data_IF_414165227614
#
_entry.id   IF_414165227614
#
_cell.length_a   1.000
_cell.length_b   1.000
_cell.length_c   1.000
_cell.angle_alpha   90.00
_cell.angle_beta   90.00
_cell.angle_gamma   90.00
#
_symmetry.space_group_name_H-M   'P 1'
#
loop_
_entity.id
_entity.type
_entity.pdbx_description
1 polymer ?
#
# COMPACT_ATOMS: atom_id res chain seq x y z
N UNK A 1 -3.26 7.21 -30.34
CA UNK A 1 -3.71 6.13 -31.40
C UNK A 1 -4.03 5.09 -31.08
N UNK A 2 -4.96 4.62 -30.65
CA UNK A 2 -5.71 3.35 -29.62
C UNK A 2 -6.04 3.03 -30.84
N UNK A 3 -5.32 1.51 -31.54
CA UNK A 3 -5.91 0.88 -32.23
C UNK A 3 -4.83 -0.52 -32.34
N UNK A 4 -3.99 -0.65 -30.65
CA UNK A 4 -2.88 -1.41 -30.58
C UNK A 4 -3.07 -2.85 -30.25
N UNK A 5 -2.62 -3.83 -31.06
CA UNK A 5 -2.47 -4.89 -30.00
C UNK A 5 -1.27 -5.28 -29.37
N UNK A 6 -1.56 -5.95 -28.36
CA UNK A 6 -0.30 -6.37 -27.27
C UNK A 6 -0.56 -7.88 -26.50
N UNK A 7 0.44 -8.48 -26.68
CA UNK A 7 0.70 -9.83 -25.93
C UNK A 7 1.53 -9.63 -24.25
N UNK A 8 0.66 -10.30 -23.60
CA UNK A 8 1.55 -10.16 -22.05
C UNK A 8 1.77 -11.35 -21.58
N UNK A 9 2.78 -11.22 -21.00
CA UNK A 9 4.08 -12.61 -20.91
C UNK A 9 4.32 -12.04 -19.62
N UNK A 10 4.24 -13.51 -18.58
CA UNK A 10 4.55 -13.22 -17.34
C UNK A 10 6.14 -13.56 -16.91
N UNK A 11 6.65 -12.80 -16.20
CA UNK A 11 7.95 -13.55 -15.58
C UNK A 11 8.15 -14.27 -14.25
N UNK A 12 6.89 -15.01 -14.13
CA UNK A 12 6.21 -15.85 -13.05
C UNK A 12 4.81 -16.69 -13.63
N UNK A 13 3.99 -17.25 -12.33
CA UNK A 13 2.80 -17.73 -12.77
C UNK A 13 1.88 -16.77 -13.01
N UNK A 14 1.10 -16.72 -14.15
CA UNK A 14 0.02 -15.63 -14.84
C UNK A 14 -0.95 -15.66 -13.36
N UNK A 15 -1.38 -14.51 -12.73
CA UNK A 15 -2.59 -13.77 -11.91
C UNK A 15 -3.97 -15.00 -11.93
N UNK A 16 -4.07 -15.55 -11.11
CA UNK A 16 -6.16 -15.94 -11.05
C UNK A 16 -6.70 -14.35 -10.89
N UNK A 17 -6.37 -13.47 -11.03
CA UNK A 17 -7.38 -12.89 -11.53
C UNK A 17 -6.54 -11.45 -11.74
N UNK A 18 -7.15 -10.67 -13.06
CA UNK A 18 -6.71 -9.41 -13.65
C UNK A 18 -7.92 -8.71 -14.13
N UNK A 19 -7.72 -7.31 -13.51
CA UNK A 19 -8.55 -6.58 -14.03
C UNK A 19 -8.32 -5.36 -15.52
N UNK A 20 -9.20 -5.28 -16.20
CA UNK A 20 -8.46 -4.36 -17.19
C UNK A 20 -9.43 -3.03 -17.14
N UNK A 21 -9.12 -1.90 -17.06
CA UNK A 21 -8.94 -0.64 -17.19
C UNK A 21 -9.09 0.32 -18.51
N UNK A 22 -10.01 0.17 -19.39
CA UNK A 22 -10.31 1.48 -20.60
C UNK A 22 -10.14 2.79 -20.56
N UNK A 23 -9.55 2.90 -19.20
CA UNK A 23 -8.94 4.50 -18.42
C UNK A 23 -8.72 5.26 -19.68
N UNK A 24 -9.26 6.45 -19.95
CA UNK A 24 -8.69 7.52 -20.87
C UNK A 24 -8.87 6.65 -22.52
N UNK A 25 -10.15 6.24 -22.76
CA UNK A 25 -10.63 5.75 -23.97
C UNK A 25 -11.88 6.89 -24.28
N UNK A 26 -12.11 7.09 -25.14
CA UNK A 26 -13.16 7.88 -25.84
C UNK A 26 -14.06 6.66 -26.50
N UNK A 27 -15.47 6.87 -26.82
CA UNK A 27 -16.20 5.58 -27.42
C UNK A 27 -15.99 5.29 -28.84
N UNK A 28 -15.68 3.82 -28.72
CA UNK A 28 -15.12 3.08 -29.73
C UNK A 28 -13.51 2.96 -30.01
N UNK A 29 -12.63 3.61 -28.82
CA UNK A 29 -11.41 3.32 -29.14
C UNK A 29 -11.49 1.90 -28.44
N UNK A 30 -10.39 0.97 -28.67
CA UNK A 30 -10.10 -0.07 -28.61
C UNK A 30 -8.67 -0.91 -28.55
N UNK A 31 -8.54 -1.83 -27.54
CA UNK A 31 -7.35 -2.43 -27.30
C UNK A 31 -7.88 -4.20 -27.84
N UNK A 32 -6.50 -4.73 -28.78
CA UNK A 32 -6.65 -6.31 -28.73
C UNK A 32 -5.72 -6.37 -27.70
N UNK A 33 -5.99 -7.66 -26.35
CA UNK A 33 -5.04 -8.25 -25.84
C UNK A 33 -4.69 -9.96 -25.83
N UNK A 34 -3.63 -10.31 -25.88
CA UNK A 34 -3.47 -11.77 -25.80
C UNK A 34 -2.87 -11.71 -24.47
N UNK A 35 -2.98 -12.32 -23.62
CA UNK A 35 -2.32 -12.44 -22.27
C UNK A 35 -2.14 -14.03 -21.57
N UNK A 36 -0.89 -14.53 -21.78
CA UNK A 36 -0.44 -15.84 -21.53
C UNK A 36 -0.48 -16.23 -20.24
N UNK A 37 -1.40 -17.85 -20.60
CA UNK A 37 -1.76 -18.44 -19.52
C UNK A 37 -1.39 -20.01 -19.82
N UNK A 38 -1.16 -21.15 -19.54
CA UNK A 38 -0.91 -22.24 -19.56
C UNK A 38 -2.28 -22.98 -20.15
N UNK A 39 -1.73 -23.82 -20.69
CA UNK A 39 -3.05 -24.50 -21.64
C UNK A 39 -3.45 -25.08 -20.39
N UNK A 40 -5.32 -25.62 -20.83
CA UNK A 40 -6.27 -26.33 -19.74
C UNK A 40 -6.44 -25.14 -18.80
N UNK A 41 -6.05 -23.98 -19.03
CA UNK A 41 -6.54 -23.00 -18.21
C UNK A 41 -8.21 -22.76 -18.40
N UNK A 42 -9.30 -22.63 -17.16
CA UNK A 42 -10.51 -22.38 -17.52
C UNK A 42 -10.65 -20.63 -16.98
N UNK A 43 -11.59 -19.98 -17.81
CA UNK A 43 -11.87 -18.12 -18.09
C UNK A 43 -13.25 -18.09 -17.52
N UNK A 44 -13.58 -17.53 -16.53
CA UNK A 44 -14.73 -16.87 -16.32
C UNK A 44 -14.45 -15.08 -16.46
N UNK A 45 -15.22 -14.39 -17.60
CA UNK A 45 -14.66 -12.83 -17.69
C UNK A 45 -15.76 -12.56 -17.59
N UNK A 46 -15.56 -10.96 -17.14
CA UNK A 46 -16.98 -10.43 -16.82
C UNK A 46 -16.93 -8.66 -17.27
N UNK A 47 -17.49 -7.99 -18.15
CA UNK A 47 -17.84 -6.71 -18.35
C UNK A 47 -18.24 -5.90 -17.18
N UNK A 48 -18.32 -5.19 -16.56
CA UNK A 48 -18.86 -4.04 -15.45
C UNK A 48 -18.79 -2.82 -15.78
N UNK A 49 -19.93 -2.15 -15.52
CA UNK A 49 -20.08 -0.76 -15.51
C UNK A 49 -20.59 0.01 -14.04
N UNK A 50 -19.15 0.50 -13.75
CA UNK A 50 -19.13 1.08 -12.16
C UNK A 50 -19.01 2.58 -12.28
N UNK A 51 -20.44 3.09 -11.55
CA UNK A 51 -20.51 4.43 -11.39
C UNK A 51 -19.36 5.08 -10.77
N UNK A 52 -18.79 6.57 -11.11
CA UNK A 52 -18.03 6.93 -10.53
C UNK A 52 -18.03 7.19 -8.71
N UNK A 53 -19.51 7.69 -8.51
CA UNK A 53 -19.72 7.70 -7.10
C UNK A 53 -21.66 7.21 -7.20
N UNK A 54 -21.49 6.29 -6.38
CA UNK A 54 -21.03 6.03 -5.08
C UNK A 54 -19.92 4.22 -5.52
N UNK A 55 -19.96 4.56 -6.71
CA UNK A 55 -19.43 2.99 -7.37
C UNK A 55 -20.50 1.40 -7.55
N UNK A 56 -21.51 2.02 -7.41
CA UNK A 56 -22.38 0.83 -7.48
C UNK A 56 -22.18 0.37 -8.62
N UNK A 57 -22.15 -0.85 -9.17
CA UNK A 57 -22.12 -1.49 -10.21
C UNK A 57 -23.60 -1.62 -10.72
N UNK A 58 -23.72 -1.12 -12.47
CA UNK A 58 -24.79 -0.83 -12.72
C UNK A 58 -24.98 -1.74 -14.03
N UNK A 59 -24.57 -2.04 -14.17
CA UNK A 59 -23.94 -3.36 -15.75
C UNK A 59 -22.80 -4.24 -15.26
N UNK A 60 -23.36 -5.34 -15.22
CA UNK A 60 -22.51 -6.79 -14.97
C UNK A 60 -22.82 -7.73 -15.56
N UNK A 61 -21.88 -8.33 -16.95
CA UNK A 61 -22.47 -9.24 -17.82
C UNK A 61 -21.44 -9.86 -18.35
N UNK A 62 -21.51 -11.04 -18.34
CA UNK A 62 -20.55 -12.38 -18.60
C UNK A 62 -20.02 -12.11 -20.06
N UNK A 63 -18.94 -12.46 -20.30
CA UNK A 63 -17.87 -12.23 -21.48
C UNK A 63 -18.25 -13.20 -21.81
N UNK A 64 -18.43 -13.49 -23.32
CA UNK A 64 -18.67 -15.33 -23.68
C UNK A 64 -17.47 -15.76 -24.45
N UNK A 65 -17.10 -16.91 -24.56
CA UNK A 65 -16.05 -17.89 -25.37
C UNK A 65 -16.26 -17.59 -26.73
N UNK A 66 -16.18 -17.39 -27.94
CA UNK A 66 -15.58 -17.53 -29.11
C UNK A 66 -15.08 -18.21 -29.44
N UNK A 67 -15.40 -19.20 -30.96
CA UNK A 67 -14.35 -20.15 -31.61
C UNK A 67 -13.23 -19.81 -31.81
N UNK A 68 -12.61 -18.36 -32.06
CA UNK A 68 -11.73 -17.75 -33.20
C UNK A 68 -11.49 -16.46 -32.49
N UNK A 69 -10.34 -16.20 -32.63
CA UNK A 69 -9.54 -15.14 -32.60
C UNK A 69 -10.51 -13.53 -33.76
N UNK A 70 -10.54 -14.15 -34.67
CA UNK A 70 -11.51 -13.22 -35.49
C UNK A 70 -12.72 -12.82 -35.10
N UNK A 71 -13.63 -13.79 -34.57
CA UNK A 71 -14.87 -13.29 -33.95
C UNK A 71 -14.69 -12.50 -32.63
N UNK A 72 -13.45 -12.50 -31.64
CA UNK A 72 -13.37 -11.48 -30.75
C UNK A 72 -13.01 -10.14 -31.56
N UNK A 73 -11.94 -10.45 -32.84
CA UNK A 73 -11.80 -8.91 -33.13
C UNK A 73 -12.68 -7.99 -33.77
N UNK A 74 -13.43 -8.75 -34.61
CA UNK A 74 -14.99 -8.58 -35.06
C UNK A 74 -15.95 -8.04 -34.70
N UNK A 75 -15.97 -8.67 -33.07
CA UNK A 75 -17.06 -8.10 -32.21
C UNK A 75 -16.85 -6.94 -30.89
N UNK A 76 -17.71 -6.61 -30.19
CA UNK A 76 -18.31 -5.85 -29.75
C UNK A 76 -17.19 -5.29 -28.58
N UNK A 77 -16.69 -6.46 -28.15
CA UNK A 77 -15.57 -6.40 -27.24
C UNK A 77 -16.28 -7.45 -25.68
N UNK A 78 -17.53 -8.24 -26.31
CA UNK A 78 -18.29 -9.55 -25.70
C UNK A 78 -17.59 -10.24 -25.21
N UNK A 79 -16.78 -10.74 -26.30
CA UNK A 79 -16.14 -12.31 -26.75
C UNK A 79 -14.75 -12.23 -26.39
N UNK A 80 -14.45 -13.44 -25.58
CA UNK A 80 -12.64 -13.72 -25.48
C UNK A 80 -12.63 -15.29 -26.22
N UNK A 81 -11.60 -15.17 -26.85
CA UNK A 81 -10.61 -16.37 -27.21
C UNK A 81 -9.62 -17.23 -26.68
N UNK A 82 -9.43 -18.19 -25.91
CA UNK A 82 -8.61 -18.73 -25.34
C UNK A 82 -7.82 -19.61 -26.73
N UNK A 83 -6.48 -19.77 -26.99
CA UNK A 83 -6.02 -20.22 -28.02
C UNK A 83 -5.18 -21.26 -27.44
N UNK A 84 -5.62 -22.62 -27.01
CA UNK A 84 -4.48 -23.39 -26.37
C UNK A 84 -3.33 -24.13 -26.89
N UNK A 85 -2.75 -23.60 -28.20
CA UNK A 85 -1.63 -23.84 -29.00
C UNK A 85 -0.82 -23.19 -28.38
N UNK A 86 -0.99 -21.74 -28.13
CA UNK A 86 0.10 -20.78 -28.02
C UNK A 86 -0.28 -20.57 -26.74
N UNK A 87 -1.47 -20.44 -26.02
CA UNK A 87 -1.22 -20.03 -24.75
C UNK A 87 -2.07 -18.55 -24.40
N UNK A 88 -2.28 -17.90 -25.15
CA UNK A 88 -3.07 -16.26 -25.13
C UNK A 88 -4.45 -16.83 -24.88
N UNK A 89 -4.83 -15.48 -24.25
CA UNK A 89 -6.17 -15.39 -23.99
C UNK A 89 -6.67 -14.07 -24.94
N UNK A 90 -7.09 -14.26 -25.89
CA UNK A 90 -7.24 -13.19 -26.61
C UNK A 90 -9.11 -12.23 -26.11
N UNK A 91 -8.69 -10.83 -25.99
CA UNK A 91 -10.01 -10.34 -25.60
C UNK A 91 -9.63 -8.65 -26.52
N UNK A 92 -11.08 -8.37 -26.97
CA UNK A 92 -10.54 -7.02 -27.25
C UNK A 92 -11.70 -5.67 -26.32
N UNK A 93 -10.66 -5.51 -25.64
CA UNK A 93 -10.90 -4.04 -24.63
C UNK A 93 -11.59 -3.01 -25.59
N UNK A 94 -12.83 -2.62 -25.16
CA UNK A 94 -13.61 -1.23 -26.07
C UNK A 94 -13.91 -0.68 -25.21
N UNK A 95 -14.24 0.74 -25.26
CA UNK A 95 -14.93 1.99 -24.64
C UNK A 95 -16.09 1.78 -25.45
N UNK A 96 -17.29 1.59 -24.28
CA UNK A 96 -19.12 1.54 -24.96
C UNK A 96 -19.14 3.25 -24.95
N UNK A 97 -19.10 4.07 -24.21
CA UNK A 97 -19.16 5.23 -23.58
C UNK A 97 -18.24 6.47 -23.72
N UNK A 98 -19.04 7.50 -24.44
CA UNK A 98 -18.30 8.30 -24.46
C UNK A 98 -18.03 9.58 -23.49
N UNK A 99 -17.11 9.95 -23.46
CA UNK A 99 -16.19 10.77 -22.12
C UNK A 99 -16.17 12.23 -22.71
N UNK A 100 -16.62 13.13 -21.19
CA UNK A 100 -16.78 14.75 -21.40
C UNK A 100 -16.19 15.34 -20.94
N UNK A 101 -14.80 16.16 -21.83
CA UNK A 101 -14.09 16.97 -21.52
C UNK A 101 -12.82 15.60 -21.10
N UNK A 102 -12.21 16.53 -20.05
CA UNK A 102 -10.62 15.81 -19.58
C UNK A 102 -11.08 14.85 -18.78
N UNK A 103 -12.62 13.80 -18.34
CA UNK A 103 -13.06 13.08 -17.48
C UNK A 103 -12.31 11.45 -17.64
N UNK A 104 -11.64 11.15 -16.76
CA UNK A 104 -10.89 9.92 -16.77
C UNK A 104 -11.96 8.61 -17.68
N UNK A 105 -12.92 8.61 -17.13
CA UNK A 105 -14.10 7.76 -17.16
C UNK A 105 -15.12 8.03 -18.37
N UNK A 106 -16.29 7.61 -18.69
CA UNK A 106 -17.90 7.85 -19.23
C UNK A 106 -18.25 8.58 -17.97
N UNK A 107 -19.74 9.54 -18.34
CA UNK A 107 -20.45 10.05 -17.61
C UNK A 107 -21.23 8.88 -17.07
N UNK A 108 -21.46 7.79 -17.66
CA UNK A 108 -21.89 6.24 -17.35
C UNK A 108 -21.38 5.55 -16.26
N UNK A 109 -20.21 5.38 -16.19
CA UNK A 109 -19.44 4.86 -15.20
C UNK A 109 -17.91 4.57 -16.16
N UNK A 110 -17.26 4.02 -15.03
CA UNK A 110 -15.56 3.10 -15.20
C UNK A 110 -16.23 2.07 -16.00
N UNK A 111 -15.61 1.91 -17.32
CA UNK A 111 -15.49 0.14 -17.47
C UNK A 111 -14.29 -0.38 -17.27
N UNK A 112 -14.89 -1.72 -17.11
CA UNK A 112 -13.79 -2.84 -16.56
C UNK A 112 -14.25 -3.76 -17.29
N UNK A 113 -13.00 -4.72 -17.07
CA UNK A 113 -12.83 -6.23 -17.80
C UNK A 113 -12.17 -7.27 -16.54
N UNK A 114 -12.74 -7.89 -15.90
CA UNK A 114 -12.41 -9.27 -14.98
C UNK A 114 -12.18 -10.52 -15.50
N UNK A 115 -10.74 -10.92 -15.65
CA UNK A 115 -10.88 -11.73 -15.83
C UNK A 115 -10.08 -13.05 -14.84
N UNK A 116 -11.15 -13.79 -14.58
CA UNK A 116 -10.83 -14.83 -13.59
C UNK A 116 -10.26 -16.19 -14.34
N UNK A 117 -9.50 -16.78 -13.58
CA UNK A 117 -8.55 -17.83 -14.38
C UNK A 117 -8.52 -18.68 -13.31
N UNK A 118 -9.19 -20.07 -13.70
CA UNK A 118 -8.55 -21.04 -13.07
C UNK A 118 -7.67 -21.77 -13.79
N UNK A 119 -6.66 -22.38 -13.10
CA UNK A 119 -4.99 -22.97 -13.43
C UNK A 119 -4.78 -24.26 -12.52
N UNK A 120 -4.50 -25.20 -13.59
CA UNK A 120 -3.57 -26.18 -12.51
C UNK A 120 -2.36 -26.21 -12.58
N UNK A 121 -1.67 -25.40 -13.28
CA UNK A 121 -0.14 -24.92 -13.40
C UNK A 121 0.33 -24.21 -12.75
N UNK A 122 1.60 -24.66 -11.89
CA UNK A 122 2.57 -23.39 -10.91
C UNK A 122 3.85 -22.35 -11.75
N UNK A 123 3.62 -23.16 -12.92
CA UNK A 123 5.21 -22.87 -13.87
C UNK A 123 5.09 -21.29 -14.37
N UNK A 124 6.01 -20.69 -14.72
CA UNK A 124 6.00 -19.47 -15.74
C UNK A 124 4.93 -19.96 -16.74
N UNK A 125 4.35 -18.27 -16.72
CA UNK A 125 3.78 -18.31 -17.81
C UNK A 125 4.10 -17.65 -19.00
N UNK A 126 4.89 -17.44 -20.12
CA UNK A 126 5.63 -17.26 -21.06
C UNK A 126 5.40 -18.14 -21.97
N UNK A 127 4.69 -17.45 -22.75
CA UNK A 127 3.96 -17.89 -24.47
C UNK A 127 4.99 -17.47 -25.56
N UNK A 128 6.42 -16.74 -25.33
CA UNK A 128 6.59 -15.85 -26.67
C UNK A 128 7.38 -17.49 -27.49
N UNK A 129 7.74 -18.22 -27.23
CA UNK A 129 8.01 -19.15 -27.98
C UNK A 129 7.40 -19.53 -28.57
N UNK A 130 6.01 -20.18 -28.22
CA UNK A 130 4.84 -20.51 -29.19
C UNK A 130 4.02 -19.76 -29.77
N UNK A 131 4.10 -18.58 -29.20
CA UNK A 131 3.32 -17.36 -29.84
C UNK A 131 3.31 -16.64 -31.02
N UNK A 132 4.83 -16.40 -30.80
CA UNK A 132 5.54 -15.48 -32.13
C UNK A 132 6.30 -16.35 -33.39
N UNK A 133 5.39 -17.75 -33.66
CA UNK A 133 5.86 -18.24 -34.72
C UNK A 133 4.40 -18.04 -35.70
N UNK A 134 3.20 -17.91 -35.15
CA UNK A 134 2.36 -17.44 -35.53
C UNK A 134 1.65 -16.18 -35.89
N UNK A 135 2.12 -15.29 -34.55
CA UNK A 135 1.85 -13.61 -34.20
C UNK A 135 3.26 -12.69 -34.54
N UNK A 136 3.93 -12.80 -35.85
CA UNK A 136 4.99 -12.41 -36.09
C UNK A 136 4.72 -10.92 -36.49
N UNK A 137 4.14 -10.23 -35.69
CA UNK A 137 4.57 -8.92 -35.84
C UNK A 137 5.18 -8.43 -34.84
N UNK A 138 6.44 -8.01 -34.95
CA UNK A 138 7.74 -7.69 -34.63
C UNK A 138 6.62 -6.74 -33.70
N UNK A 139 7.29 -6.74 -31.94
CA UNK A 139 6.82 -5.49 -31.13
C UNK A 139 7.43 -4.25 -31.82
N UNK A 140 6.80 -3.27 -32.07
CA UNK A 140 6.60 -1.86 -32.60
C UNK A 140 8.11 -1.18 -31.15
N UNK A 141 7.46 -1.49 -29.84
CA UNK A 141 8.13 -1.13 -28.49
C UNK A 141 8.27 -2.90 -27.66
N UNK A 142 9.22 -3.20 -27.51
CA UNK A 142 9.47 -3.77 -26.06
C UNK A 142 9.21 -3.10 -24.87
N UNK A 143 8.37 -3.15 -24.35
CA UNK A 143 8.28 -2.74 -22.92
C UNK A 143 8.13 -3.94 -22.00
N UNK A 144 9.53 -4.15 -21.28
CA UNK A 144 9.83 -4.67 -20.07
C UNK A 144 8.54 -4.86 -19.44
N UNK A 145 8.27 -5.67 -18.56
CA UNK A 145 6.89 -5.60 -17.47
C UNK A 145 7.91 -4.93 -16.19
N UNK A 146 7.12 -4.22 -16.14
CA UNK A 146 7.78 -2.76 -14.77
C UNK A 146 8.09 -4.02 -13.58
N UNK A 147 9.18 -4.25 -13.12
CA UNK A 147 9.86 -4.47 -12.13
C UNK A 147 9.95 -3.44 -11.00
N UNK A 148 9.06 -4.34 -9.46
CA UNK A 148 9.39 -3.16 -8.47
C UNK A 148 10.24 -2.45 -7.86
N UNK A 149 11.77 -3.10 -8.64
CA UNK A 149 12.43 -1.88 -8.56
C UNK A 149 13.09 -0.77 -9.21
N UNK A 150 12.06 -0.82 -10.37
CA UNK A 150 12.29 0.10 -11.93
C UNK A 150 11.79 1.10 -11.53
N UNK A 151 10.96 1.41 -11.05
CA UNK A 151 9.66 2.60 -10.48
C UNK A 151 10.08 2.89 -9.24
N UNK A 152 11.05 2.62 -8.89
CA UNK A 152 11.50 3.42 -7.12
C UNK A 152 12.32 4.35 -7.85
N UNK A 153 12.97 4.72 -9.05
CA UNK A 153 14.47 5.31 -8.68
C UNK A 153 13.91 6.36 -9.92
N UNK A 154 13.02 6.80 -11.01
CA UNK A 154 13.09 7.93 -11.59
C UNK A 154 11.58 8.59 -11.00
N UNK A 155 11.30 9.19 -10.18
CA UNK A 155 10.67 10.06 -9.74
C UNK A 155 10.78 11.69 -9.53
N UNK A 156 12.00 12.13 -10.43
CA UNK A 156 12.37 13.35 -10.78
C UNK A 156 11.44 14.45 -10.66
N UNK A 157 10.06 14.16 -11.26
CA UNK A 157 9.45 15.53 -11.64
C UNK A 157 8.06 15.25 -11.00
N UNK A 158 8.10 14.29 -10.46
CA UNK A 158 5.84 13.69 -10.25
C UNK A 158 5.60 14.39 -9.21
N UNK A 159 6.28 15.35 -8.26
CA UNK A 159 5.69 16.63 -7.11
C UNK A 159 5.21 15.52 -5.67
N UNK A 160 4.73 14.06 -6.09
CA UNK A 160 5.04 13.04 -4.54
C UNK A 160 6.78 12.43 -4.05
N UNK A 161 6.43 12.80 -3.14
CA UNK A 161 8.16 12.19 -2.42
C UNK A 161 8.63 11.01 -2.69
N UNK A 162 7.43 10.07 -2.99
CA UNK A 162 7.30 8.19 -3.18
C UNK A 162 6.14 7.81 -3.79
N UNK A 163 6.30 6.38 -4.52
CA UNK A 163 5.17 6.62 -4.96
C UNK A 163 4.29 5.80 -4.19
N UNK A 164 2.62 6.62 -4.51
CA UNK A 164 1.76 6.34 -3.20
C UNK A 164 1.15 4.53 -4.31
N UNK A 165 1.42 3.36 -3.63
CA UNK A 165 1.12 2.03 -3.55
C UNK A 165 0.10 1.30 -3.32
N UNK A 166 -1.47 1.82 -4.06
CA UNK A 166 -2.87 1.26 -3.67
C UNK A 166 -2.86 -0.65 -4.04
N UNK A 167 -2.51 -1.32 -3.06
CA UNK A 167 -3.17 -2.82 -3.22
C UNK A 167 -4.56 -2.77 -2.56
N UNK A 168 -5.22 -3.33 -3.28
CA UNK A 168 -6.46 -3.50 -2.57
C UNK A 168 -6.87 -4.46 -1.43
N UNK A 169 -5.96 -4.95 -0.68
CA UNK A 169 -5.46 -5.32 0.29
C UNK A 169 -4.65 -5.60 1.56
N UNK A 170 -3.99 -3.90 1.43
CA UNK A 170 -3.32 -3.67 1.85
C UNK A 170 -3.89 -3.57 3.55
N UNK A 171 -3.30 -3.76 4.49
CA UNK A 171 -3.90 -3.75 5.84
C UNK A 171 -2.46 -2.67 6.30
N UNK A 172 -2.99 -1.47 6.67
CA UNK A 172 -1.98 -0.05 8.04
C UNK A 172 -2.40 -0.64 9.61
N UNK A 173 -1.68 -0.06 9.91
CA UNK A 173 -1.29 0.14 11.16
C UNK A 173 -1.40 1.67 11.42
N UNK A 174 -2.71 2.06 11.77
CA UNK A 174 -2.84 3.84 12.21
C UNK A 174 -2.94 4.04 13.49
N UNK A 175 -1.47 5.20 13.49
CA UNK A 175 -1.10 5.38 14.71
C UNK A 175 -1.29 6.60 15.13
N UNK A 176 -1.98 7.10 16.37
CA UNK A 176 -1.20 8.10 16.99
C UNK A 176 -0.24 8.36 18.11
N UNK A 177 0.68 8.98 17.96
CA UNK A 177 1.43 9.26 18.74
C UNK A 177 1.28 10.91 19.45
N UNK A 178 0.82 10.93 21.26
CA UNK A 178 0.88 12.44 21.62
C UNK A 178 2.05 12.07 23.08
N UNK A 179 2.91 12.93 23.13
CA UNK A 179 3.67 13.10 24.27
C UNK A 179 3.67 14.89 24.55
N UNK A 180 3.20 14.89 25.65
CA UNK A 180 2.95 15.91 26.72
C UNK A 180 4.25 15.89 28.20
N UNK A 181 5.41 16.86 27.68
CA UNK A 181 5.78 17.35 28.69
C UNK A 181 4.95 17.88 30.01
N UNK A 182 5.95 18.11 31.46
CA UNK A 182 5.29 18.97 32.19
C UNK A 182 4.11 20.38 31.56
N UNK A 183 4.46 21.11 30.86
CA UNK A 183 3.88 22.26 31.12
C UNK A 183 2.76 22.29 30.03
N UNK A 184 2.51 20.92 29.02
CA UNK A 184 1.64 20.69 28.33
C UNK A 184 0.43 19.83 28.95
N UNK A 185 1.04 19.00 30.11
CA UNK A 185 -0.06 18.27 31.32
C UNK A 185 -0.60 19.43 32.18
N UNK A 186 -0.12 20.30 32.55
CA UNK A 186 -0.66 21.29 33.20
C UNK A 186 -1.83 22.17 32.38
N UNK A 187 -1.75 21.96 30.90
CA UNK A 187 -2.44 22.60 30.38
C UNK A 187 -3.81 21.43 29.98
N UNK A 188 -3.85 20.33 30.29
CA UNK A 188 -4.70 19.06 30.33
C UNK A 188 -4.52 18.00 28.90
N UNK A 189 -3.12 18.56 28.43
CA UNK A 189 -2.55 16.98 27.57
C UNK A 189 -2.34 15.86 28.51
N UNK A 190 -2.49 14.93 27.70
CA UNK A 190 -1.66 13.30 28.33
C UNK A 190 -0.98 12.74 27.02
N UNK A 191 0.04 12.33 27.75
CA UNK A 191 0.69 11.68 26.49
C UNK A 191 -0.09 10.66 26.33
N UNK A 192 -0.07 9.93 25.57
CA UNK A 192 -0.76 8.32 25.35
C UNK A 192 -0.07 7.78 23.75
N UNK A 193 0.14 6.34 23.71
CA UNK A 193 0.09 5.56 22.45
C UNK A 193 -1.15 4.93 21.60
N UNK A 194 -1.64 5.19 20.51
CA UNK A 194 -3.37 4.91 20.20
C UNK A 194 -2.77 4.04 18.63
N UNK A 195 -2.84 2.69 18.75
CA UNK A 195 -2.69 2.22 17.71
C UNK A 195 -3.72 1.37 17.41
N UNK A 196 -4.42 1.57 15.54
CA UNK A 196 -5.49 0.73 15.69
C UNK A 196 -5.11 0.15 14.46
N UNK A 197 -5.70 -1.19 14.15
CA UNK A 197 -5.62 -1.93 12.62
C UNK A 197 -6.87 -1.22 11.58
N UNK A 198 -6.12 -0.88 10.56
CA UNK A 198 -6.95 -0.42 9.44
C UNK A 198 -6.74 -1.27 8.54
N UNK A 199 -7.85 -1.48 7.24
CA UNK A 199 -7.50 -1.98 6.13
C UNK A 199 -8.15 -1.09 4.96
N UNK A 200 -7.82 -0.80 4.07
CA UNK A 200 -8.00 -0.46 2.73
C UNK A 200 -9.12 -1.04 2.57
N UNK A 201 -10.67 -0.91 3.13
CA UNK A 201 -11.87 -0.74 2.63
C UNK A 201 -11.87 -0.02 1.99
N UNK A 202 -11.80 -0.32 0.64
CA UNK A 202 -12.60 0.43 -0.94
C UNK A 202 -14.18 -0.70 -0.70
N UNK A 203 -14.23 -0.09 0.50
CA UNK A 203 -16.12 -0.51 0.04
C UNK A 203 -16.89 0.77 -0.65
N UNK A 204 -17.05 1.41 -1.73
CA UNK A 204 -17.24 2.76 -2.25
C UNK A 204 -18.92 2.41 -1.92
N UNK A 205 -19.36 3.20 -0.87
CA UNK A 205 -20.86 4.05 -0.58
C UNK A 205 -20.57 5.38 -0.66
N UNK A 206 -20.79 6.51 -0.78
CA UNK A 206 -21.23 7.79 -0.60
C UNK A 206 -20.75 8.46 0.90
N UNK A 207 -19.78 9.66 0.17
CA UNK A 207 -19.95 10.77 0.94
C UNK A 207 -19.63 10.84 2.80
N UNK A 208 -18.59 9.60 2.76
CA UNK A 208 -18.12 9.26 4.35
C UNK A 208 -16.76 8.48 4.13
N UNK A 209 -15.29 9.32 4.52
CA UNK A 209 -14.45 8.43 4.38
C UNK A 209 -14.40 7.58 6.02
N UNK A 210 -14.77 6.37 5.76
CA UNK A 210 -15.11 5.48 6.89
C UNK A 210 -14.46 4.51 7.20
N UNK A 211 -13.65 5.03 7.45
CA UNK A 211 -11.77 4.19 8.25
C UNK A 211 -13.23 3.38 8.90
N UNK A 212 -12.51 1.75 8.73
CA UNK A 212 -13.21 0.53 9.65
C UNK A 212 -12.21 0.42 10.57
N UNK A 213 -12.07 1.69 11.85
CA UNK A 213 -11.28 1.25 12.81
C UNK A 213 -11.44 -0.03 13.48
N UNK A 214 -10.67 -1.27 13.68
CA UNK A 214 -10.92 -2.55 14.17
C UNK A 214 -10.08 -2.01 15.59
N UNK A 215 -10.77 -2.18 16.92
CA UNK A 215 -10.57 -1.73 17.95
C UNK A 215 -9.35 -0.96 18.54
N UNK A 216 -9.30 0.78 17.84
CA UNK A 216 -8.03 1.50 18.70
C UNK A 216 -7.51 0.98 20.19
N UNK A 217 -6.55 0.38 20.20
CA UNK A 217 -6.13 0.84 22.20
C UNK A 217 -5.17 1.81 22.16
N UNK A 218 -5.55 2.37 23.55
CA UNK A 218 -4.93 3.22 23.66
C UNK A 218 -4.27 3.07 24.81
N UNK A 219 -2.71 3.29 24.60
CA UNK A 219 -1.92 2.81 25.90
C UNK A 219 -1.37 4.23 26.28
N UNK A 220 -1.72 4.47 27.75
CA UNK A 220 -1.65 6.01 27.97
C UNK A 220 -2.27 5.55 29.78
N UNK A 221 -0.98 5.46 30.63
CA UNK A 221 -0.88 5.87 31.77
C UNK A 221 -0.13 6.81 32.79
N UNK A 222 -0.45 7.27 33.62
CA UNK A 222 0.91 8.20 34.45
C UNK A 222 1.94 7.86 34.65
N UNK A 223 2.83 8.31 33.64
CA UNK A 223 4.32 8.00 33.34
C UNK A 223 5.20 8.89 33.60
N UNK A 224 6.37 9.10 33.95
CA UNK A 224 7.37 9.77 33.44
C UNK A 224 8.91 9.70 32.82
N UNK A 225 9.27 10.14 31.81
CA UNK A 225 10.27 9.68 30.90
C UNK A 225 9.65 9.21 29.74
N UNK A 226 10.54 8.05 29.29
CA UNK A 226 9.89 7.66 27.56
C UNK A 226 8.77 6.25 28.05
N UNK A 227 8.02 6.30 26.77
CA UNK A 227 7.27 4.94 26.90
C UNK A 227 7.37 4.44 25.56
N UNK A 228 7.35 3.27 25.29
CA UNK A 228 8.16 2.57 23.86
C UNK A 228 6.88 1.36 23.75
N UNK A 229 6.73 1.53 22.44
CA UNK A 229 5.37 0.23 22.01
C UNK A 229 6.56 -0.51 21.03
N UNK A 230 6.80 -1.71 20.52
CA UNK A 230 6.90 -2.95 19.94
C UNK A 230 6.08 -3.00 19.23
N UNK A 231 5.72 -3.07 17.88
CA UNK A 231 4.69 -3.62 17.24
C UNK A 231 5.06 -4.48 15.86
N UNK A 232 4.69 -6.03 15.78
CA UNK A 232 5.22 -7.11 15.09
C UNK A 232 4.66 -6.37 13.56
N UNK A 233 5.69 -6.10 12.53
CA UNK A 233 5.02 -5.50 10.87
C UNK A 233 4.42 -5.80 10.04
N UNK A 234 4.14 -7.42 10.76
CA UNK A 234 3.07 -8.17 9.82
C UNK A 234 2.10 -8.61 9.79
N UNK A 235 1.67 -8.66 11.65
CA UNK A 235 0.70 -8.66 12.45
C UNK A 235 -0.08 -7.86 12.23
N UNK A 236 0.41 -6.36 12.92
CA UNK A 236 0.10 -5.11 13.72
C UNK A 236 -0.17 -5.28 15.42
N UNK A 237 0.10 -6.62 15.86
CA UNK A 237 0.08 -6.87 16.66
C UNK A 237 1.33 -6.42 18.12
N UNK A 238 0.70 -5.84 18.77
CA UNK A 238 1.33 -5.09 19.84
C UNK A 238 2.68 -6.42 20.79
N UNK A 239 3.58 -6.42 20.70
CA UNK A 239 4.75 -7.38 21.17
C UNK A 239 5.02 -7.06 22.18
N UNK A 240 5.54 -5.87 22.73
CA UNK A 240 5.94 -5.28 23.80
C UNK A 240 5.93 -3.91 24.01
N UNK A 241 5.37 -3.71 25.25
CA UNK A 241 5.34 -2.24 26.07
C UNK A 241 6.07 -2.13 27.57
N UNK A 242 6.56 -1.21 27.28
CA UNK A 242 7.81 -0.25 28.41
C UNK A 242 7.31 0.55 28.74
N UNK A 243 7.90 1.16 30.34
CA UNK A 243 8.32 2.67 30.21
C UNK A 243 9.30 3.23 31.00
N UNK A 244 10.47 3.68 31.12
CA UNK A 244 11.47 3.83 30.97
C UNK A 244 11.65 5.49 31.71
N UNK A 245 11.61 6.03 33.32
CA UNK A 245 12.14 6.99 33.97
C UNK A 245 13.18 7.27 33.96
N UNK A 246 13.96 7.88 32.52
CA UNK A 246 15.14 7.95 32.33
C UNK A 246 15.51 10.00 33.10
N UNK A 247 14.38 10.50 33.80
CA UNK A 247 14.75 11.88 34.66
C UNK A 247 15.06 11.03 35.96
N UNK A 248 14.48 10.20 36.46
CA UNK A 248 15.02 9.95 37.75
C UNK A 248 15.92 8.80 38.45
N UNK A 249 16.37 8.15 36.66
CA UNK A 249 17.72 6.83 37.17
C UNK A 249 18.35 6.64 35.44
N UNK A 250 19.85 6.71 35.60
CA UNK A 250 20.48 6.70 34.57
C UNK A 250 20.70 4.80 34.34
N UNK A 251 20.17 4.17 35.00
CA UNK A 251 20.09 2.67 34.94
C UNK A 251 18.76 2.53 33.72
N UNK A 252 17.53 3.84 33.93
CA UNK A 252 16.69 3.70 32.74
C UNK A 252 17.33 4.03 31.49
N UNK A 253 18.12 4.70 31.19
CA UNK A 253 18.83 5.00 30.39
C UNK A 253 19.23 3.98 29.58
N UNK A 254 19.65 2.96 30.22
CA UNK A 254 20.63 1.60 29.36
C UNK A 254 19.65 0.67 29.50
N UNK A 255 18.94 0.57 30.43
CA UNK A 255 17.90 -0.37 30.38
C UNK A 255 16.66 -0.03 28.91
N UNK A 256 16.75 0.66 28.57
CA UNK A 256 15.61 1.51 27.60
C UNK A 256 16.50 1.66 26.08
N UNK A 257 18.18 1.70 26.08
CA UNK A 257 18.73 0.94 25.15
C UNK A 257 18.81 -0.60 24.66
N UNK A 258 19.08 -1.17 25.85
CA UNK A 258 19.23 -2.78 25.99
C UNK A 258 17.74 -3.10 25.18
N UNK A 259 16.73 -2.65 25.62
CA UNK A 259 15.18 -2.90 24.86
C UNK A 259 14.87 -2.57 23.37
N UNK A 260 15.51 -1.54 23.19
CA UNK A 260 15.02 -1.00 21.80
C UNK A 260 16.29 -2.40 21.00
N UNK A 261 18.09 -2.46 21.24
CA UNK A 261 18.70 -3.03 20.80
C UNK A 261 18.15 -4.74 20.90
N UNK A 262 18.21 -5.55 22.40
CA UNK A 262 17.98 -6.94 22.21
C UNK A 262 16.58 -7.17 22.34
N UNK A 263 15.41 -6.32 23.11
CA UNK A 263 14.19 -7.24 23.49
C UNK A 263 13.25 -6.70 22.32
N UNK A 264 13.05 -6.07 21.45
CA UNK A 264 12.42 -5.82 20.33
C UNK A 264 13.09 -6.72 19.18
N UNK A 265 12.04 -7.25 18.87
CA UNK A 265 12.58 -8.22 17.38
C UNK A 265 12.73 -7.54 16.23
N UNK A 266 13.40 -7.80 15.05
CA UNK A 266 14.13 -7.05 14.38
C UNK A 266 12.67 -7.38 13.34
N UNK A 267 12.42 -6.34 12.33
CA UNK A 267 10.96 -6.17 11.59
C UNK A 267 10.11 -5.67 12.48
N UNK A 268 10.50 -4.83 13.22
CA UNK A 268 9.38 -4.28 14.31
C UNK A 268 8.88 -2.94 14.13
N UNK A 269 7.99 -2.02 14.17
CA UNK A 269 7.60 -0.98 14.57
C UNK A 269 7.34 -0.54 15.63
N UNK A 270 8.48 0.87 15.55
CA UNK A 270 8.73 0.95 17.33
C UNK A 270 8.19 2.65 17.42
N UNK A 271 7.52 2.78 18.21
CA UNK A 271 6.66 3.60 18.53
C UNK A 271 7.12 4.63 19.85
N UNK A 272 7.12 5.55 20.11
CA UNK A 272 8.33 6.18 21.10
C UNK A 272 7.14 7.68 21.54
N UNK A 273 7.13 7.85 22.85
CA UNK A 273 6.15 9.07 23.45
C UNK A 273 7.44 9.41 24.97
N UNK A 274 7.17 10.69 24.91
CA UNK A 274 7.60 10.91 26.06
C UNK A 274 6.34 11.94 27.02
N UNK A 275 6.47 12.01 28.48
CA UNK A 275 5.74 12.24 29.53
C UNK A 275 6.32 12.52 30.56
N UNK A 276 6.12 14.26 30.67
CA UNK A 276 6.40 15.29 32.09
C UNK A 276 8.35 15.49 32.02
N UNK A 277 9.39 14.41 32.27
CA UNK A 277 10.27 14.74 31.95
C UNK A 277 11.14 13.89 31.30
N UNK A 278 11.58 13.76 30.24
CA UNK A 278 12.97 12.50 29.85
C UNK A 278 14.26 12.36 29.58
N UNK A 279 14.67 13.97 30.02
CA UNK A 279 16.08 14.60 29.65
C UNK A 279 17.31 14.23 30.25
N UNK A 280 17.13 14.32 31.97
CA UNK A 280 17.88 14.56 32.91
C UNK A 280 18.99 13.43 32.80
N UNK A 281 18.74 11.98 32.42
CA UNK A 281 19.98 10.51 31.83
C UNK A 281 19.78 10.37 30.48
N UNK A 282 18.93 10.70 29.14
CA UNK A 282 18.88 10.22 28.82
C UNK A 282 19.71 10.89 27.50
N UNK A 283 20.74 9.66 27.28
CA UNK A 283 22.08 9.49 26.66
C UNK A 283 22.28 8.44 25.61
N UNK A 284 22.34 7.04 26.64
CA UNK A 284 22.81 5.97 25.69
C UNK A 284 21.23 5.37 24.92
N UNK A 285 20.13 5.84 25.35
CA UNK A 285 18.94 5.56 24.78
C UNK A 285 18.42 6.22 23.94
N UNK A 286 19.07 8.03 23.28
CA UNK A 286 19.09 8.79 22.27
C UNK A 286 20.14 8.10 21.35
N UNK A 287 21.20 7.32 21.44
CA UNK A 287 21.77 6.47 20.38
C UNK A 287 20.94 4.98 19.92
N UNK A 288 20.69 4.56 20.59
CA UNK A 288 19.44 3.55 20.47
C UNK A 288 18.31 3.86 19.71
N UNK A 289 17.16 5.03 19.52
CA UNK A 289 16.66 5.63 18.65
C UNK A 289 16.92 6.02 17.19
N UNK A 290 18.29 6.34 17.37
CA UNK A 290 19.22 6.67 16.00
C UNK A 290 19.60 5.45 15.13
N UNK A 291 19.23 3.97 15.77
CA UNK A 291 19.32 3.26 15.26
C UNK A 291 18.12 2.47 14.66
N UNK A 292 16.72 2.93 14.72
CA UNK A 292 15.68 2.92 14.48
C UNK A 292 14.79 3.74 13.67
N UNK A 293 16.24 4.88 13.14
CA UNK A 293 15.77 5.49 12.27
C UNK A 293 15.55 7.21 13.00
N UNK A 294 15.51 7.28 13.94
CA UNK A 294 15.71 8.95 14.55
C UNK A 294 16.66 9.39 13.87
N UNK A 295 16.45 11.14 13.21
CA UNK A 295 17.30 11.93 12.99
C UNK A 295 17.53 12.90 13.67
N UNK A 296 18.53 13.80 13.75
CA UNK A 296 18.85 14.59 14.96
C UNK A 296 18.19 15.93 14.36
N UNK A 297 17.44 16.88 15.48
CA UNK A 297 17.92 16.41 16.55
C UNK A 297 16.72 15.67 17.19
N UNK A 298 17.53 14.10 17.96
CA UNK A 298 16.98 13.50 18.65
C UNK A 298 16.54 13.93 20.56
N UNK A 299 17.24 14.86 20.84
CA UNK A 299 17.51 15.47 22.18
C UNK A 299 16.15 15.89 22.33
N UNK A 300 15.60 15.86 23.67
CA UNK A 300 14.75 16.90 24.10
C UNK A 300 15.69 18.09 25.09
N UNK A 301 14.76 18.92 25.01
CA UNK A 301 15.81 19.74 26.46
C UNK A 301 14.59 19.32 27.84
N UNK A 302 14.70 20.13 28.76
CA UNK A 302 14.46 20.05 30.40
C UNK A 302 13.01 19.71 29.54
N UNK A 303 11.59 18.98 29.63
CA UNK A 303 10.62 19.06 30.03
C UNK A 303 9.91 19.04 28.48
N UNK A 304 10.72 18.79 27.51
CA UNK A 304 10.57 18.81 26.63
C UNK A 304 9.52 17.67 25.93
N UNK A 305 8.92 17.83 24.83
CA UNK A 305 8.51 16.67 23.63
C UNK A 305 8.79 16.14 22.66
N UNK A 306 8.89 14.77 22.65
CA UNK A 306 9.46 13.64 21.59
C UNK A 306 8.31 12.60 21.44
N UNK A 307 8.24 12.46 19.97
CA UNK A 307 6.74 12.05 19.60
C UNK A 307 7.24 10.97 18.35
N UNK A 308 7.53 9.67 18.32
CA UNK A 308 8.39 9.09 17.22
C UNK A 308 7.50 8.07 16.72
N UNK A 309 7.58 7.83 15.42
CA UNK A 309 7.52 5.78 14.57
C UNK A 309 8.44 5.76 14.04
N UNK A 310 9.60 5.32 14.76
CA UNK A 310 10.56 4.34 14.09
C UNK A 310 10.49 2.61 13.66
N UNK A 311 11.46 2.25 12.94
CA UNK A 311 11.43 0.93 12.78
C UNK A 311 12.82 0.28 12.62
N UNK A 312 12.77 -0.96 13.52
CA UNK A 312 14.19 -1.65 13.81
C UNK A 312 14.31 -3.01 12.97
N UNK A 313 15.19 -2.46 11.67
CA UNK A 313 14.94 -3.67 10.61
C UNK A 313 16.50 -3.04 9.77
N UNK A 314 16.64 -3.71 8.28
CA UNK A 314 17.90 -3.19 7.74
C UNK A 314 17.85 -2.01 7.06
N UNK A 315 16.89 -1.43 6.74
CA UNK A 315 15.69 -0.34 5.64
C UNK A 315 15.48 0.65 6.66
N UNK A 316 15.45 1.63 6.26
CA UNK A 316 14.43 2.69 7.23
C UNK A 316 13.34 2.99 6.45
N UNK A 317 12.31 2.71 6.38
CA UNK A 317 10.80 3.07 5.85
C UNK A 317 10.62 4.18 5.46
N UNK A 318 9.91 4.55 4.78
CA UNK A 318 9.84 6.74 4.79
C UNK A 318 8.62 6.97 5.57
N UNK A 319 7.96 6.37 6.46
CA UNK A 319 6.80 6.45 7.21
C UNK A 319 7.30 6.53 8.27
N UNK A 320 8.69 6.62 8.66
CA UNK A 320 9.46 6.88 9.75
C UNK A 320 9.33 8.30 9.92
N UNK A 321 8.88 8.54 11.21
CA UNK A 321 8.70 10.17 11.59
C UNK A 321 9.32 10.45 13.48
N UNK A 322 9.49 11.57 13.28
CA UNK A 322 9.84 12.25 14.89
C UNK A 322 9.23 13.51 14.97
N UNK A 323 8.90 13.97 15.57
CA UNK A 323 8.53 15.31 16.28
C UNK A 323 9.20 15.70 17.32
N UNK A 324 10.22 16.80 17.60
CA UNK A 324 10.82 17.60 19.10
C UNK A 324 10.55 18.42 19.06
N UNK A 325 9.96 19.03 20.15
CA UNK A 325 9.83 20.31 20.37
C UNK A 325 10.17 20.39 21.90
N UNK A 326 10.51 21.87 22.30
CA UNK A 326 10.87 22.61 23.52
C UNK A 326 10.04 22.31 24.43
N UNK A 327 9.81 22.38 25.70
CA UNK A 327 8.66 22.66 26.55
C UNK A 327 8.04 23.96 26.56
N UNK A 328 6.71 23.62 26.50
CA UNK A 328 5.68 25.02 26.53
C UNK A 328 5.59 25.18 25.08
N UNK A 329 5.76 24.22 23.28
CA UNK A 329 5.69 24.65 22.32
C UNK A 329 4.85 23.36 21.90
N UNK A 330 5.05 22.19 22.77
CA UNK A 330 4.11 21.26 22.41
C UNK A 330 2.57 20.94 22.61
N UNK A 331 1.87 20.15 22.60
CA UNK A 331 2.42 18.67 22.39
C UNK A 331 2.89 18.13 21.58
N UNK A 332 3.79 17.60 21.11
CA UNK A 332 4.36 16.98 20.14
C UNK A 332 3.60 15.46 19.92
N UNK A 333 2.92 15.84 18.54
CA UNK A 333 2.09 14.84 17.44
C UNK A 333 1.95 14.46 16.70
N UNK A 334 2.24 12.66 16.03
CA UNK A 334 2.02 12.20 15.09
C UNK A 334 0.97 11.40 14.59
N UNK A 335 0.31 11.83 13.41
CA UNK A 335 -0.74 10.79 13.49
C UNK A 335 -0.37 10.50 11.88
N UNK A 336 0.02 9.05 11.83
CA UNK A 336 0.32 8.19 10.43
C UNK A 336 -0.47 6.98 9.66
N UNK A 337 -0.35 6.27 8.76
CA UNK A 337 -1.03 5.37 8.39
C UNK A 337 0.17 4.48 7.65
N UNK A 338 0.52 3.31 8.25
CA UNK A 338 1.91 2.44 8.05
C UNK A 338 1.34 0.95 7.63
N UNK A 339 2.01 1.23 6.24
CA UNK A 339 1.63 -0.55 5.73
C UNK A 339 2.43 -1.76 6.31
N UNK A 340 1.42 -2.89 6.86
CA UNK A 340 1.81 -3.87 7.42
C UNK A 340 2.63 -4.66 6.09
N UNK A 341 3.48 -5.27 6.02
CA UNK A 341 4.69 -6.12 5.34
C UNK A 341 4.05 -7.78 5.14
N UNK A 342 2.83 -7.92 5.98
CA UNK A 342 2.35 -9.37 5.39
C UNK A 342 0.94 -9.00 5.10
#
# INVERSE_FOLDING_TARGET
MLEKTYTIHWDGRAPEQITIYPINFDSGDWLRLGLCYPPGTTFQVRYQLEMRVPSAIFHNEEIHPAQSLHEVESGDGKLFYFEESTGLLFLKARAKYDREGHNYCSHMGCERIIISATMTSNTVSDCTAAAYPTYSLTPTETVPMPSFADGVFDCSGCGAPEPIVSVDNMRFLEVTVLSAGWLEIFQGHKSYIESAMSINQIKLTLVLNLVLQIDGVRHGNNHRGYHVISVDALTGDVTRELTFDTHSSPASDVAMADFIRNDIASNSIVLVATSDEPSQYAVECLVALKEIGAQEPVKTGNRGNFAMVGFKGTVWPSWIQQVNLPSGQGPAQIYTKIPLMG
#
